data_IF_806006806694
#
_entry.id   IF_806006806694
#
_cell.length_a   1.000
_cell.length_b   1.000
_cell.length_c   1.000
_cell.angle_alpha   90.00
_cell.angle_beta   90.00
_cell.angle_gamma   90.00
#
_symmetry.space_group_name_H-M   'P 1'
#
loop_
_entity.id
_entity.type
_entity.pdbx_description
1 polymer ?
#
# COMPACT_ATOMS: atom_id res chain seq x y z
N UNK A 1 7.65 -4.47 -19.56
CA UNK A 1 6.39 -4.05 -18.93
C UNK A 1 5.45 -5.19 -17.80
N UNK A 2 5.28 -5.49 -16.74
CA UNK A 2 4.15 -6.00 -16.28
C UNK A 2 2.97 -5.44 -16.76
N UNK A 3 1.88 -6.62 -16.63
CA UNK A 3 0.67 -6.20 -17.54
C UNK A 3 0.06 -4.96 -16.71
N UNK A 4 0.26 -5.20 -15.26
CA UNK A 4 -0.53 -3.80 -14.43
C UNK A 4 -0.15 -2.81 -14.63
N UNK A 5 1.47 -2.79 -14.95
CA UNK A 5 1.59 -1.19 -15.51
C UNK A 5 1.56 -0.76 -16.90
N UNK A 6 0.99 -1.52 -17.68
CA UNK A 6 -0.01 -0.83 -18.91
C UNK A 6 -1.09 0.02 -18.53
N UNK A 7 -2.28 -0.54 -17.63
CA UNK A 7 -2.84 0.20 -17.04
C UNK A 7 -2.07 1.61 -15.99
N UNK A 8 -1.13 1.88 -16.02
CA UNK A 8 -0.68 3.54 -15.55
C UNK A 8 -0.38 4.65 -17.16
N UNK A 9 -0.28 3.59 -17.58
CA UNK A 9 0.14 4.23 -19.39
C UNK A 9 -1.14 4.32 -20.46
N UNK A 10 -1.90 3.70 -20.15
CA UNK A 10 -3.13 3.87 -20.96
C UNK A 10 -3.88 5.12 -20.66
N UNK A 11 -4.06 5.44 -22.53
CA UNK A 11 -4.81 6.59 -22.85
C UNK A 11 -3.34 8.20 -22.45
N UNK A 12 -2.26 7.64 -22.33
CA UNK A 12 -1.36 8.62 -22.38
C UNK A 12 -1.07 9.73 -23.59
N UNK A 13 -1.66 8.67 -24.99
CA UNK A 13 -1.20 9.33 -26.11
C UNK A 13 -2.84 9.93 -27.24
N UNK A 14 -3.69 10.18 -25.90
CA UNK A 14 -4.79 10.57 -26.31
C UNK A 14 -5.08 11.99 -25.98
N UNK A 15 -3.99 12.74 -25.04
CA UNK A 15 -4.56 14.24 -24.74
C UNK A 15 -4.88 13.94 -23.32
N UNK A 16 -4.26 13.07 -22.13
CA UNK A 16 -5.35 12.95 -20.88
C UNK A 16 -4.59 13.69 -19.99
N UNK A 17 -3.62 14.11 -20.03
CA UNK A 17 -2.38 14.48 -19.03
C UNK A 17 -1.52 15.63 -20.13
N UNK A 18 -1.25 17.22 -19.16
CA UNK A 18 -0.64 17.39 -19.33
C UNK A 18 1.19 17.38 -19.80
N UNK A 19 1.76 18.02 -20.63
CA UNK A 19 3.50 17.74 -20.77
C UNK A 19 4.02 18.50 -20.58
N UNK A 20 5.04 18.87 -19.74
CA UNK A 20 5.98 19.38 -19.57
C UNK A 20 7.39 19.69 -20.53
N UNK A 21 8.27 20.66 -20.86
CA UNK A 21 9.78 20.37 -21.05
C UNK A 21 10.07 19.48 -19.76
N UNK A 22 11.35 18.39 -20.53
CA UNK A 22 12.56 17.71 -19.62
C UNK A 22 12.76 18.93 -19.29
N UNK A 23 14.20 18.69 -18.76
CA UNK A 23 15.47 19.37 -18.09
C UNK A 23 16.25 20.52 -18.69
N UNK A 24 16.54 20.02 -20.17
CA UNK A 24 16.85 20.91 -21.09
C UNK A 24 16.45 21.46 -22.14
N UNK A 25 14.82 21.30 -22.53
CA UNK A 25 14.07 21.64 -23.05
C UNK A 25 14.14 20.99 -24.49
N UNK A 26 15.00 19.85 -24.73
CA UNK A 26 15.08 19.25 -25.81
C UNK A 26 13.80 18.13 -26.05
N UNK A 27 12.56 17.69 -25.06
CA UNK A 27 12.12 16.74 -25.35
C UNK A 27 11.03 17.01 -24.40
N UNK A 28 9.75 16.34 -24.28
CA UNK A 28 8.56 16.40 -23.29
C UNK A 28 8.18 14.99 -22.75
N UNK A 29 7.61 15.48 -21.27
CA UNK A 29 7.83 14.41 -20.32
C UNK A 29 6.23 14.55 -19.75
N UNK A 30 5.44 13.52 -19.84
CA UNK A 30 4.04 13.57 -18.80
C UNK A 30 4.04 14.48 -17.45
N UNK A 31 3.69 15.58 -16.78
CA UNK A 31 3.41 15.79 -15.45
C UNK A 31 3.36 14.80 -14.78
N UNK A 32 1.90 13.83 -15.43
CA UNK A 32 1.02 13.01 -13.88
C UNK A 32 1.26 11.74 -15.08
N UNK A 33 1.17 11.00 -14.35
CA UNK A 33 0.24 9.65 -15.57
C UNK A 33 -1.48 9.63 -15.12
N UNK A 34 -1.93 8.90 -15.97
CA UNK A 34 -3.53 8.59 -16.79
C UNK A 34 -4.01 7.94 -15.43
N UNK A 35 -3.20 7.10 -14.77
CA UNK A 35 -3.60 5.72 -13.72
C UNK A 35 -4.68 5.50 -13.02
N UNK A 36 -5.07 4.62 -14.28
CA UNK A 36 -6.10 3.68 -14.11
C UNK A 36 -6.76 2.96 -12.87
N UNK A 37 -5.79 2.72 -12.24
CA UNK A 37 -5.72 2.07 -10.54
C UNK A 37 -4.94 2.98 -9.53
N UNK A 38 -5.41 3.29 -8.49
CA UNK A 38 -4.76 3.86 -7.51
C UNK A 38 -3.72 3.11 -7.06
N UNK A 39 -2.56 3.85 -7.86
CA UNK A 39 -1.34 3.18 -7.58
C UNK A 39 -0.34 3.37 -5.90
N UNK A 40 -1.02 4.94 -5.50
CA UNK A 40 -0.75 5.43 -4.46
C UNK A 40 -1.02 4.12 -3.37
N UNK A 41 -2.20 3.97 -3.11
CA UNK A 41 -2.91 3.26 -2.18
C UNK A 41 -1.83 1.49 -2.34
N UNK A 42 -2.01 0.80 -3.38
CA UNK A 42 -1.85 -0.32 -3.70
C UNK A 42 -0.29 -0.34 -3.26
N UNK A 43 0.46 0.30 -3.72
CA UNK A 43 1.63 0.01 -3.79
C UNK A 43 2.32 0.77 -1.96
N UNK A 44 1.77 1.97 -1.83
CA UNK A 44 2.27 2.76 -1.01
C UNK A 44 3.50 3.53 -1.32
N UNK A 45 4.22 4.54 -0.33
CA UNK A 45 4.95 5.21 -0.52
C UNK A 45 5.51 5.40 0.31
N UNK A 46 7.07 5.79 0.60
CA UNK A 46 8.21 5.98 1.56
C UNK A 46 9.48 6.85 0.63
N UNK A 47 9.35 8.20 1.47
CA UNK A 47 10.11 9.57 1.02
C UNK A 47 10.40 10.38 2.22
N UNK A 48 11.73 10.56 2.18
CA UNK A 48 12.83 11.89 2.92
C UNK A 48 12.73 12.65 2.97
N UNK A 49 12.27 13.86 2.50
CA UNK A 49 12.98 15.29 1.75
C UNK A 49 13.06 16.21 3.05
N UNK A 50 13.07 17.44 2.91
CA UNK A 50 13.43 18.66 3.63
C UNK A 50 12.24 19.19 4.78
N UNK A 51 12.46 18.77 5.89
CA UNK A 51 11.53 19.14 6.83
C UNK A 51 10.43 18.22 6.69
N UNK A 52 10.35 17.35 6.06
CA UNK A 52 8.53 16.70 5.88
C UNK A 52 9.48 14.93 5.56
N UNK A 53 8.44 13.64 5.87
CA UNK A 53 8.94 12.64 5.44
C UNK A 53 7.48 11.87 5.55
N UNK A 54 7.45 11.10 4.72
CA UNK A 54 6.27 9.95 4.24
C UNK A 54 6.47 8.20 3.93
N UNK A 55 5.26 7.77 4.73
CA UNK A 55 5.87 6.25 4.85
C UNK A 55 4.49 5.67 4.93
N UNK A 56 3.83 5.26 3.72
CA UNK A 56 2.56 5.20 3.29
C UNK A 56 2.17 3.36 3.08
N UNK A 57 1.93 2.41 3.75
CA UNK A 57 1.69 0.98 3.54
C UNK A 57 0.86 0.81 2.23
N UNK A 58 1.48 -0.60 1.90
CA UNK A 58 0.55 -1.21 0.87
C UNK A 58 -0.58 -1.95 0.83
N UNK A 59 -1.43 -1.47 0.06
CA UNK A 59 -3.04 -1.93 0.57
C UNK A 59 -3.70 -3.29 -0.91
N UNK A 60 -4.36 -4.11 -0.82
CA UNK A 60 -5.16 -4.71 -1.89
C UNK A 60 -5.89 -3.83 -2.46
N UNK A 61 -5.17 -4.55 -3.86
CA UNK A 61 -6.19 -4.10 -4.92
C UNK A 61 -7.41 -3.62 -5.04
N UNK A 62 -8.31 -5.01 -5.23
CA UNK A 62 -9.87 -4.83 -4.75
C UNK A 62 -10.17 -3.85 -3.49
N UNK A 63 -10.11 -3.78 -2.90
CA UNK A 63 -10.38 -3.60 -1.42
C UNK A 63 -10.18 -2.17 -1.63
N UNK A 64 -8.95 -1.71 -2.26
CA UNK A 64 -8.68 -0.08 -2.77
C UNK A 64 -9.96 0.58 -3.88
N UNK A 65 -10.24 -0.85 -4.74
CA UNK A 65 -11.22 0.11 -5.90
C UNK A 65 -12.35 -0.05 -5.65
N UNK A 66 -12.82 -1.05 -4.39
CA UNK A 66 -14.07 -1.44 -4.09
C UNK A 66 -14.46 0.12 -3.06
N UNK A 67 -13.45 0.53 -2.02
CA UNK A 67 -13.13 2.13 -1.56
C UNK A 67 -13.81 3.33 -2.67
N UNK A 68 -12.85 3.06 -3.63
CA UNK A 68 -12.83 3.96 -4.88
C UNK A 68 -14.40 4.03 -5.27
N UNK A 69 -14.94 2.97 -5.75
CA UNK A 69 -16.62 2.75 -6.12
C UNK A 69 -17.11 3.35 -5.75
N UNK A 70 -17.12 3.27 -4.04
CA UNK A 70 -18.11 2.91 -3.01
C UNK A 70 -18.14 4.67 -2.75
N UNK A 71 -17.31 5.37 -2.73
CA UNK A 71 -16.84 6.91 -2.67
C UNK A 71 -17.82 7.68 -3.73
N UNK A 72 -17.40 7.19 -4.96
CA UNK A 72 -17.87 7.45 -6.32
C UNK A 72 -19.35 7.66 -6.13
N UNK A 73 -19.85 6.34 -6.12
CA UNK A 73 -21.59 6.54 -4.96
C UNK A 73 -21.82 7.21 -4.00
N UNK A 74 -21.20 7.32 -3.31
CA UNK A 74 -21.45 8.14 -2.11
C UNK A 74 -20.30 9.13 -1.56
N UNK A 75 -20.28 10.30 -2.39
CA UNK A 75 -19.06 11.28 -1.83
C UNK A 75 -18.98 11.78 -0.43
N UNK A 76 -20.43 11.55 0.32
CA UNK A 76 -20.37 11.63 1.95
C UNK A 76 -19.93 10.11 2.39
N UNK A 77 -19.64 9.31 2.04
CA UNK A 77 -19.22 8.07 3.05
C UNK A 77 -18.42 8.27 3.71
N UNK A 78 -18.38 7.67 5.08
CA UNK A 78 -17.26 7.88 6.36
C UNK A 78 -16.44 6.92 6.12
N UNK A 79 -15.52 7.73 6.90
CA UNK A 79 -14.28 7.12 7.22
C UNK A 79 -14.27 5.78 8.02
N UNK A 80 -15.05 5.53 9.00
CA UNK A 80 -15.90 4.37 9.49
C UNK A 80 -16.46 3.25 8.11
N UNK A 81 -16.95 3.41 7.26
CA UNK A 81 -17.99 2.40 6.34
C UNK A 81 -16.52 2.51 4.87
N UNK A 82 -15.57 3.39 5.22
CA UNK A 82 -14.29 3.13 4.15
C UNK A 82 -13.75 2.03 4.78
N UNK A 83 -13.34 1.83 6.15
CA UNK A 83 -12.63 0.71 6.97
C UNK A 83 -13.25 -0.27 6.61
N UNK A 84 -14.70 -0.56 6.53
CA UNK A 84 -15.09 -2.00 6.43
C UNK A 84 -14.75 -2.67 4.51
N UNK A 85 -14.47 -1.43 4.40
CA UNK A 85 -13.85 -1.99 2.59
C UNK A 85 -12.45 -2.24 2.32
N UNK A 86 -11.57 -1.29 3.03
CA UNK A 86 -10.36 -1.36 3.55
C UNK A 86 -10.20 -1.31 4.70
N UNK A 87 -10.03 -2.76 5.65
CA UNK A 87 -9.56 -2.98 6.96
C UNK A 87 -8.21 -3.03 7.44
N UNK A 88 -7.54 -2.74 6.32
CA UNK A 88 -5.99 -2.25 6.73
C UNK A 88 -5.13 -2.27 5.40
N UNK A 89 -3.74 -2.07 5.68
CA UNK A 89 -2.81 -2.34 5.01
C UNK A 89 -2.42 -4.10 4.43
N UNK A 90 -1.88 -4.53 3.56
CA UNK A 90 -2.20 -5.43 2.54
C UNK A 90 -0.43 -5.68 2.45
N UNK A 91 0.51 -6.62 3.00
CA UNK A 91 1.62 -6.35 2.63
C UNK A 91 2.17 -7.49 2.03
N UNK A 92 2.94 -7.19 1.38
CA UNK A 92 3.68 -8.11 -0.06
C UNK A 92 4.68 -9.62 0.92
N UNK A 93 4.63 -9.12 2.12
CA UNK A 93 5.84 -10.28 3.11
C UNK A 93 4.55 -10.83 3.83
N UNK A 94 3.39 -10.58 4.01
CA UNK A 94 2.64 -11.28 4.90
C UNK A 94 2.62 -10.76 6.45
N UNK A 95 2.18 -11.47 7.44
CA UNK A 95 2.82 -11.27 8.82
C UNK A 95 1.31 -10.70 9.20
N UNK A 96 1.60 -10.94 9.82
CA UNK A 96 -0.21 -10.62 11.28
C UNK A 96 0.31 -9.01 11.88
N UNK A 97 -0.85 -8.46 11.26
CA UNK A 97 -1.19 -6.86 12.13
C UNK A 97 -2.08 -7.07 13.55
N UNK A 98 -0.89 -6.31 14.61
CA UNK A 98 -1.54 -6.61 15.74
C UNK A 98 -2.72 -5.43 15.81
N UNK A 99 -4.04 -5.44 16.14
CA UNK A 99 -4.77 -4.03 16.80
C UNK A 99 -5.37 -3.30 14.97
N UNK A 100 -6.39 -2.61 15.25
CA UNK A 100 -6.91 -1.69 14.85
C UNK A 100 -6.85 -0.54 15.10
N UNK A 101 -6.79 0.20 16.09
CA UNK A 101 -6.63 1.83 16.56
C UNK A 101 -6.18 2.22 16.02
N UNK A 102 -4.58 2.19 15.39
CA UNK A 102 -3.41 2.58 14.76
C UNK A 102 -3.50 2.40 13.34
N UNK A 103 -4.77 1.76 12.62
CA UNK A 103 -5.02 1.83 11.25
C UNK A 103 -6.29 2.96 11.24
N UNK A 104 -7.30 3.22 12.22
CA UNK A 104 -8.22 3.89 12.10
C UNK A 104 -7.69 5.54 12.08
N UNK A 105 -6.65 5.24 13.37
CA UNK A 105 -5.86 6.51 13.22
C UNK A 105 -5.13 7.30 11.85
N UNK A 106 -4.57 6.12 11.51
CA UNK A 106 -3.78 6.42 10.30
C UNK A 106 -4.86 6.96 9.40
N UNK A 107 -5.57 6.25 9.29
CA UNK A 107 -6.71 7.26 7.75
C UNK A 107 -7.50 8.09 7.95
N UNK A 108 -8.01 8.46 9.65
CA UNK A 108 -8.35 9.82 9.84
C UNK A 108 -7.36 11.22 10.01
N UNK A 109 -6.23 10.28 10.37
CA UNK A 109 -5.29 11.59 10.60
C UNK A 109 -4.37 11.85 9.75
N UNK A 110 -3.58 10.87 8.62
CA UNK A 110 -2.71 10.51 8.16
C UNK A 110 -1.65 9.63 8.99
N UNK A 111 -1.49 9.63 10.23
CA UNK A 111 -0.61 9.29 11.00
C UNK A 111 -1.17 8.19 12.05
N UNK A 112 -0.76 6.77 11.87
CA UNK A 112 -0.42 6.00 12.77
C UNK A 112 0.66 5.09 13.20
N UNK A 113 0.47 4.29 14.15
CA UNK A 113 1.21 3.69 14.68
C UNK A 113 0.53 1.57 14.03
N UNK A 114 1.32 1.27 13.42
CA UNK A 114 0.56 -0.37 13.31
C UNK A 114 1.64 -0.94 13.65
N UNK A 115 1.19 -2.42 14.09
CA UNK A 115 2.53 -3.42 14.85
C UNK A 115 2.28 -4.60 13.91
N UNK A 116 3.50 -5.08 13.33
CA UNK A 116 3.33 -6.18 12.46
C UNK A 116 4.12 -7.05 13.15
N UNK A 117 3.76 -8.50 13.29
CA UNK A 117 4.15 -9.49 13.75
C UNK A 117 4.06 -11.08 12.69
N UNK A 118 5.41 -11.54 12.65
CA UNK A 118 5.98 -12.68 11.93
C UNK A 118 4.93 -14.01 12.25
N UNK A 119 4.66 -14.72 11.10
CA UNK A 119 3.84 -15.66 11.69
C UNK A 119 4.46 -16.84 11.78
N UNK A 120 4.33 -17.51 12.70
CA UNK A 120 4.96 -18.76 13.76
C UNK A 120 4.31 -19.45 13.76
N UNK A 121 4.31 -21.10 13.96
CA UNK A 121 4.28 -22.39 14.26
C UNK A 121 4.72 -23.02 15.54
N UNK A 122 4.15 -23.83 15.88
CA UNK A 122 5.05 -24.23 17.10
C UNK A 122 5.24 -25.89 16.74
N UNK A 123 6.22 -26.64 16.17
CA UNK A 123 5.87 -27.69 16.09
C UNK A 123 6.71 -28.75 17.24
N UNK A 124 6.06 -30.09 17.13
CA UNK A 124 6.58 -31.22 18.42
C UNK A 124 6.94 -31.19 19.59
N UNK A 125 6.16 -30.14 20.07
CA UNK A 125 5.61 -30.39 21.45
C UNK A 125 5.46 -31.50 22.43
N UNK A 126 4.85 -32.92 21.90
CA UNK A 126 4.82 -34.12 22.13
C UNK A 126 5.94 -34.86 22.12
N UNK A 127 6.92 -34.26 21.99
CA UNK A 127 8.25 -35.49 21.01
C UNK A 127 9.24 -34.61 22.34
N UNK A 128 9.51 -33.59 23.03
CA UNK A 128 10.24 -33.43 24.01
C UNK A 128 10.97 -32.11 23.86
N UNK A 129 10.92 -31.83 22.21
CA UNK A 129 11.59 -30.91 21.65
C UNK A 129 10.72 -29.89 20.72
N UNK A 130 10.06 -28.55 21.49
CA UNK A 130 9.65 -27.78 20.17
C UNK A 130 10.71 -27.00 19.66
N UNK A 131 9.93 -27.17 18.25
CA UNK A 131 10.26 -25.89 17.18
C UNK A 131 9.56 -24.72 16.81
N UNK A 132 10.12 -23.90 16.91
CA UNK A 132 9.20 -22.41 15.94
C UNK A 132 9.79 -22.41 14.75
N UNK A 133 8.80 -22.71 14.22
CA UNK A 133 8.60 -22.58 12.19
C UNK A 133 8.39 -20.91 12.34
N UNK A 134 8.75 -20.22 11.37
CA UNK A 134 8.35 -18.70 10.85
C UNK A 134 8.39 -18.93 9.22
N UNK A 135 6.93 -18.67 9.59
CA UNK A 135 6.19 -18.56 7.23
C UNK A 135 6.66 -17.43 6.98
N UNK A 136 6.21 -16.43 7.67
CA UNK A 136 6.18 -14.71 7.15
C UNK A 136 6.74 -13.76 8.21
N UNK A 137 7.32 -13.01 7.50
CA UNK A 137 8.15 -11.89 8.39
C UNK A 137 7.69 -10.39 8.14
N UNK A 138 7.90 -9.49 9.07
CA UNK A 138 7.49 -7.96 8.64
C UNK A 138 7.66 -7.05 7.74
N UNK A 139 6.91 -6.81 7.31
CA UNK A 139 7.25 -5.32 5.83
C UNK A 139 8.87 -4.90 6.35
N UNK A 140 9.56 -4.74 5.09
CA UNK A 140 10.81 -4.23 4.77
C UNK A 140 11.73 -4.50 6.29
N UNK A 141 11.67 -6.06 6.44
CA UNK A 141 12.47 -6.84 7.33
C UNK A 141 13.34 -7.52 6.76
N UNK A 142 15.25 -7.51 6.95
CA UNK A 142 16.11 -8.26 5.81
C UNK A 142 15.69 -10.09 6.52
N UNK A 143 15.53 -10.75 5.78
CA UNK A 143 15.47 -11.60 6.39
C UNK A 143 17.13 -12.47 7.25
N UNK A 144 18.39 -12.28 6.57
CA UNK A 144 19.71 -12.26 6.87
C UNK A 144 19.82 -11.70 8.16
N UNK A 145 19.12 -10.61 8.70
CA UNK A 145 19.71 -9.83 9.33
C UNK A 145 18.31 -10.17 10.53
N UNK A 146 17.54 -10.48 10.81
CA UNK A 146 16.73 -11.44 11.29
C UNK A 146 17.07 -12.51 12.14
#
# INVERSE_FOLDING_TARGET
>A
MSRIAHELLEDLDKETVNFVENYDGQETMPEVLPARIPNLLINGSSGIAVGMATNMAPHNLEESISACLAFIDNPEISTEELLKLIPGPDFPTGGIINGKLGIRNAYETGKGKVQIRARTEIEGEDKGKAKIIVTEIPYMVKKQDW
#
